data_IF_748200957675
#
_entry.id   IF_748200957675
#
_cell.length_a   1.000
_cell.length_b   1.000
_cell.length_c   1.000
_cell.angle_alpha   90.00
_cell.angle_beta   90.00
_cell.angle_gamma   90.00
#
_symmetry.space_group_name_H-M   'P 1'
#
loop_
_entity.id
_entity.type
_entity.pdbx_description
1 polymer ?
#
# COMPACT_ATOMS: atom_id res chain seq x y z
N UNK A 1 48.87 -17.31 1.16
CA UNK A 1 47.63 -17.95 0.58
C UNK A 1 46.45 -17.68 1.00
N UNK A 2 45.81 -16.77 0.83
CA UNK A 2 44.53 -15.98 1.97
C UNK A 2 44.22 -14.78 1.78
N UNK A 3 44.40 -14.73 0.36
CA UNK A 3 43.29 -13.10 -0.39
C UNK A 3 42.68 -13.63 -1.19
N UNK A 4 42.38 -14.88 -1.85
CA UNK A 4 41.56 -15.23 -3.09
C UNK A 4 40.24 -15.64 -2.83
N UNK A 5 40.52 -15.53 -1.45
CA UNK A 5 38.39 -16.03 -1.04
C UNK A 5 37.70 -14.63 -0.86
N UNK A 6 38.55 -13.71 -0.23
CA UNK A 6 37.58 -12.63 0.04
C UNK A 6 36.92 -12.16 -1.19
N UNK A 7 37.72 -11.97 -2.03
CA UNK A 7 37.35 -11.34 -3.72
C UNK A 7 36.46 -11.86 -4.06
N UNK A 8 35.62 -12.91 -3.66
CA UNK A 8 34.72 -13.50 -3.94
C UNK A 8 33.14 -13.42 -3.71
N UNK A 9 33.48 -12.81 -2.33
CA UNK A 9 32.19 -12.30 -1.31
C UNK A 9 31.84 -11.61 -2.16
N UNK A 10 31.89 -10.52 -2.10
CA UNK A 10 31.73 -9.09 -2.74
C UNK A 10 30.99 -8.84 -4.31
N UNK A 11 30.64 -9.77 -5.17
CA UNK A 11 29.78 -9.79 -5.79
C UNK A 11 28.07 -9.72 -5.40
N UNK A 12 27.48 -8.42 -4.42
CA UNK A 12 26.50 -8.63 -4.54
C UNK A 12 25.53 -8.51 -5.91
N UNK A 13 25.23 -9.56 -6.58
CA UNK A 13 24.10 -9.67 -7.32
C UNK A 13 22.83 -8.50 -6.45
N UNK A 14 22.94 -7.21 -6.86
CA UNK A 14 22.08 -6.21 -6.49
C UNK A 14 21.04 -6.53 -7.65
N UNK A 15 20.00 -6.99 -6.26
CA UNK A 15 18.88 -7.33 -6.91
C UNK A 15 18.38 -6.24 -7.86
N UNK A 16 17.19 -6.68 -8.93
CA UNK A 16 16.94 -5.46 -9.90
C UNK A 16 15.71 -4.55 -9.25
N UNK A 17 16.06 -3.25 -8.86
CA UNK A 17 14.90 -2.25 -8.56
C UNK A 17 12.90 -2.38 -8.42
N UNK A 18 12.69 -3.00 -7.74
CA UNK A 18 11.23 -3.43 -8.05
C UNK A 18 10.03 -1.85 -7.96
N UNK A 19 9.10 -1.77 -9.45
CA UNK A 19 8.64 -0.75 -9.78
C UNK A 19 7.20 -0.97 -8.58
N UNK A 20 6.64 -0.42 -7.65
CA UNK A 20 5.33 -0.78 -7.01
C UNK A 20 4.19 0.47 -7.37
N UNK A 21 3.24 0.55 -8.62
CA UNK A 21 1.94 1.00 -8.80
C UNK A 21 0.89 0.50 -7.77
N UNK A 22 0.28 1.56 -7.10
CA UNK A 22 -0.80 1.51 -6.43
C UNK A 22 -1.74 2.63 -6.49
N UNK A 23 -3.01 1.83 -6.14
CA UNK A 23 -4.62 3.05 -6.20
C UNK A 23 -5.62 2.07 -5.04
N UNK A 24 -6.26 2.93 -4.90
CA UNK A 24 -6.91 2.67 -4.00
C UNK A 24 -8.77 3.14 -4.35
N UNK A 25 -9.94 2.98 -4.26
CA UNK A 25 -11.26 3.13 -4.48
C UNK A 25 -12.44 2.69 -3.31
N UNK A 26 -12.96 3.91 -2.85
CA UNK A 26 -14.07 3.41 -2.22
C UNK A 26 -15.53 4.17 -2.70
N UNK A 27 -16.45 3.19 -3.40
CA UNK A 27 -17.75 4.24 -3.77
C UNK A 27 -18.95 4.57 -2.69
N UNK A 28 -18.69 5.96 -2.52
CA UNK A 28 -19.87 6.64 -1.47
C UNK A 28 -18.53 7.15 -0.01
N UNK A 29 -17.55 6.79 -0.13
CA UNK A 29 -16.23 6.91 1.03
C UNK A 29 -16.86 7.55 2.47
N UNK A 30 -17.61 6.80 3.07
CA UNK A 30 -17.37 5.26 3.29
C UNK A 30 -18.39 4.51 2.29
N UNK A 31 -17.71 3.18 1.70
CA UNK A 31 -18.83 2.28 1.22
C UNK A 31 -17.87 0.95 0.68
N UNK A 32 -18.55 0.87 -0.23
CA UNK A 32 -17.42 -0.50 -0.91
C UNK A 32 -16.03 -0.07 -1.76
N UNK A 33 -15.33 -0.76 -1.11
CA UNK A 33 -14.12 -0.45 -1.85
C UNK A 33 -12.90 -1.76 -1.78
N UNK A 34 -12.20 -1.77 -2.84
CA UNK A 34 -11.08 -1.93 -3.14
C UNK A 34 -9.48 -1.45 -3.30
N UNK A 35 -8.79 -2.22 -3.33
CA UNK A 35 -7.38 -1.95 -3.78
C UNK A 35 -6.65 -2.90 -5.20
N UNK A 36 -6.05 -1.89 -5.87
CA UNK A 36 -5.17 -2.47 -7.36
C UNK A 36 -3.61 -1.75 -6.94
N UNK A 37 -3.02 -2.89 -7.25
CA UNK A 37 -1.75 -3.38 -7.43
C UNK A 37 -1.01 -4.25 -8.87
N UNK A 38 0.09 -3.18 -9.43
CA UNK A 38 1.21 -3.12 -10.46
C UNK A 38 2.50 -3.70 -10.11
N UNK A 39 3.04 -4.51 -9.63
CA UNK A 39 4.51 -5.08 -9.25
C UNK A 39 5.12 -5.41 -10.74
N UNK A 40 6.47 -4.58 -11.14
CA UNK A 40 7.45 -4.68 -12.04
C UNK A 40 8.50 -5.01 -11.92
N UNK A 41 9.34 -6.16 -11.71
CA UNK A 41 10.88 -6.07 -11.69
C UNK A 41 11.40 -6.86 -12.67
N UNK A 42 12.49 -6.70 -13.30
CA UNK A 42 12.96 -7.10 -14.28
C UNK A 42 12.59 -8.08 -15.62
N UNK A 43 11.24 -6.84 -16.31
CA UNK A 43 10.58 -7.52 -17.01
C UNK A 43 9.26 -8.02 -16.82
N UNK A 44 9.29 -8.95 -15.42
CA UNK A 44 8.12 -9.40 -15.25
C UNK A 44 7.06 -8.64 -14.49
N UNK A 45 5.89 -8.77 -14.64
CA UNK A 45 4.97 -7.84 -14.15
C UNK A 45 3.66 -8.92 -13.39
N UNK A 46 3.27 -8.02 -12.08
CA UNK A 46 2.57 -8.90 -11.09
C UNK A 46 1.00 -8.33 -10.79
N UNK A 47 -0.54 -8.66 -10.97
CA UNK A 47 -1.29 -7.65 -10.35
C UNK A 47 -2.12 -8.40 -9.27
N UNK A 48 -2.58 -7.86 -8.74
CA UNK A 48 -2.71 -8.38 -7.11
C UNK A 48 -3.97 -6.98 -6.67
N UNK A 49 -5.04 -7.57 -6.19
CA UNK A 49 -6.62 -6.55 -5.95
C UNK A 49 -7.11 -7.80 -4.81
N UNK A 50 -8.14 -6.61 -3.91
CA UNK A 50 -8.86 -6.99 -3.19
C UNK A 50 -9.92 -6.06 -3.24
N UNK A 51 -11.30 -6.19 -2.44
CA UNK A 51 -12.00 -5.64 -1.87
C UNK A 51 -12.64 -5.53 -0.30
N UNK A 52 -13.15 -4.40 -0.12
CA UNK A 52 -14.28 -4.86 1.36
C UNK A 52 -15.86 -4.34 0.99
N UNK A 53 -16.69 -4.46 1.60
CA UNK A 53 -17.94 -4.34 1.66
C UNK A 53 -18.20 -3.02 2.29
N UNK A 54 -16.97 -2.38 3.22
CA UNK A 54 -17.36 -0.87 3.98
C UNK A 54 -15.83 -0.55 4.34
N UNK A 55 -15.22 0.56 3.24
CA UNK A 55 -13.86 0.97 3.60
C UNK A 55 -13.54 2.26 3.30
N UNK A 56 -12.83 2.92 3.32
CA UNK A 56 -12.77 4.62 2.59
C UNK A 56 -11.58 4.23 1.78
N UNK A 57 -11.50 5.47 0.77
CA UNK A 57 -10.53 5.95 -0.42
C UNK A 57 -9.45 5.73 0.04
N UNK A 58 -8.62 6.19 1.32
CA UNK A 58 -7.49 6.76 1.99
C UNK A 58 -6.56 5.44 2.71
N UNK A 59 -8.03 4.34 3.54
CA UNK A 59 -7.73 3.33 3.80
C UNK A 59 -7.02 2.20 3.02
N UNK A 60 -7.85 2.37 1.28
CA UNK A 60 -7.76 1.14 0.39
C UNK A 60 -6.28 1.77 -0.35
N UNK A 61 -6.27 3.15 -0.32
CA UNK A 61 -4.90 3.33 -1.16
C UNK A 61 -3.40 3.15 -0.20
N UNK A 62 -3.35 3.24 0.79
CA UNK A 62 -2.87 2.75 2.34
C UNK A 62 -2.44 1.39 1.86
N UNK A 63 -3.43 0.26 1.80
CA UNK A 63 -3.45 -0.79 2.41
C UNK A 63 -2.91 -1.55 0.78
N UNK A 64 -3.23 -1.08 -0.59
CA UNK A 64 -2.32 -1.10 -1.70
C UNK A 64 -0.89 -1.39 -1.15
N UNK A 65 -0.25 -0.36 -0.94
CA UNK A 65 1.22 -0.34 -0.42
C UNK A 65 1.67 -1.18 0.29
N UNK A 66 0.76 -1.15 1.36
CA UNK A 66 0.83 -2.74 2.26
C UNK A 66 1.02 -3.92 1.54
N UNK A 67 -0.15 -4.20 1.07
CA UNK A 67 -0.19 -5.59 0.36
C UNK A 67 1.08 -5.80 -0.85
N UNK A 68 1.39 -4.50 -1.30
CA UNK A 68 2.43 -4.58 -2.33
C UNK A 68 3.94 -5.28 -1.45
N UNK A 69 4.12 -4.43 -0.78
CA UNK A 69 4.80 -4.68 0.41
C UNK A 69 5.59 -5.82 0.71
N UNK A 70 4.48 -6.29 1.36
CA UNK A 70 3.84 -7.40 1.79
C UNK A 70 4.37 -8.75 1.30
N UNK A 71 4.24 -8.44 -0.64
CA UNK A 71 4.43 -9.58 -1.42
C UNK A 71 5.69 -10.25 -1.95
N UNK A 72 6.59 -9.09 -1.57
CA UNK A 72 8.34 -8.60 -1.33
C UNK A 72 8.53 -9.91 -0.74
N UNK A 73 9.42 -11.10 -1.32
CA UNK A 73 9.84 -12.19 -0.97
C UNK A 73 10.74 -12.13 0.35
N UNK A 74 12.24 -11.21 -0.14
CA UNK A 74 13.57 -10.60 -0.03
C UNK A 74 13.25 -9.46 1.20
N UNK A 75 14.43 -9.01 1.75
CA UNK A 75 14.26 -8.39 2.88
C UNK A 75 15.31 -7.15 1.78
N UNK A 76 15.55 -5.68 2.21
CA UNK A 76 16.16 -5.07 1.72
C UNK A 76 16.51 -4.65 0.22
N UNK A 77 14.87 -4.66 -0.15
CA UNK A 77 15.00 -4.22 -1.40
C UNK A 77 14.70 -3.25 -1.74
N UNK A 78 15.37 -2.34 -3.12
CA UNK A 78 14.36 -1.10 -3.60
C UNK A 78 13.86 -1.01 -3.95
N UNK A 79 12.44 -0.46 -3.51
CA UNK A 79 11.13 0.03 -4.16
C UNK A 79 10.96 1.27 -4.67
N UNK A 80 10.53 1.54 -5.49
CA UNK A 80 9.92 2.84 -5.58
C UNK A 80 8.44 2.62 -5.99
N UNK A 81 7.24 3.36 -4.93
CA UNK A 81 5.94 3.12 -4.94
C UNK A 81 5.77 4.34 -6.16
N UNK A 82 5.34 3.50 -6.49
CA UNK A 82 4.18 4.85 -7.91
C UNK A 82 2.60 5.38 -7.35
N UNK A 83 2.31 6.31 -6.63
CA UNK A 83 0.99 6.79 -6.12
C UNK A 83 0.42 8.19 -6.92
N UNK A 84 -0.76 8.02 -6.83
CA UNK A 84 -1.55 9.45 -6.92
C UNK A 84 -2.10 10.17 -5.88
N UNK A 85 -2.11 9.23 -4.79
CA UNK A 85 -2.44 9.35 -3.16
C UNK A 85 -1.61 10.74 -2.95
N UNK A 86 -2.33 11.60 -2.57
CA UNK A 86 -1.22 12.67 -1.80
C UNK A 86 -1.59 12.43 -0.34
N UNK A 87 -2.54 12.18 0.16
CA UNK A 87 -2.46 11.31 1.48
C UNK A 87 -0.93 10.11 1.75
N UNK A 88 -0.98 9.08 1.15
CA UNK A 88 0.03 8.14 1.57
C UNK A 88 1.36 8.91 0.91
N UNK A 89 1.64 9.25 -0.05
CA UNK A 89 2.86 9.93 -0.45
C UNK A 89 2.89 11.18 0.39
N UNK A 90 2.69 11.83 1.14
CA UNK A 90 2.76 13.01 2.10
C UNK A 90 3.46 12.70 3.21
N UNK A 91 2.41 11.83 4.14
CA UNK A 91 3.31 11.05 5.16
C UNK A 91 4.15 10.39 5.31
N UNK A 92 4.97 10.15 3.95
CA UNK A 92 6.21 9.77 3.99
C UNK A 92 7.56 10.81 3.89
N UNK A 93 6.89 11.53 2.08
CA UNK A 93 7.89 12.78 2.27
C UNK A 93 7.79 13.49 2.89
N UNK A 94 7.07 13.94 3.63
CA UNK A 94 7.06 15.22 4.33
C UNK A 94 7.30 14.48 6.25
N UNK A 95 7.90 13.65 6.20
CA UNK A 95 8.18 12.90 7.71
C UNK A 95 7.00 13.09 8.79
N UNK A 96 5.88 13.02 8.46
CA UNK A 96 4.72 12.53 9.08
C UNK A 96 4.87 11.21 10.03
N UNK A 97 5.39 10.27 9.41
CA UNK A 97 4.91 8.29 10.31
C UNK A 97 6.18 8.46 11.53
N UNK A 98 7.69 9.29 10.91
CA UNK A 98 8.34 9.14 12.04
C UNK A 98 7.48 10.06 13.52
N UNK A 99 6.88 11.09 12.92
CA UNK A 99 6.47 11.91 14.00
C UNK A 99 5.12 11.26 14.88
N UNK A 100 4.51 10.64 14.20
CA UNK A 100 3.39 9.53 14.62
C UNK A 100 3.76 8.58 15.54
N UNK A 101 4.98 7.60 14.93
CA UNK A 101 5.38 6.57 16.12
C UNK A 101 6.22 7.25 17.15
N UNK A 102 6.59 8.36 17.45
CA UNK A 102 7.34 8.91 18.80
C UNK A 102 6.41 9.33 19.53
N UNK A 103 4.43 9.32 18.99
CA UNK A 103 3.51 9.72 20.01
C UNK A 103 2.34 8.56 19.89
N UNK A 104 2.68 7.53 19.51
CA UNK A 104 2.54 6.08 19.37
C UNK A 104 1.33 6.32 18.68
N UNK A 105 0.85 6.61 17.71
CA UNK A 105 0.26 7.00 16.91
C UNK A 105 -1.39 7.37 17.02
N UNK A 106 -1.34 8.02 18.46
CA UNK A 106 -2.46 9.21 18.76
C UNK A 106 -2.61 9.67 18.42
N UNK A 107 -4.13 9.60 17.91
CA UNK A 107 -4.89 10.29 16.81
C UNK A 107 -4.76 10.74 15.60
N UNK A 108 -3.87 9.79 15.26
CA UNK A 108 -3.23 9.24 13.87
C UNK A 108 -4.88 8.65 13.05
N UNK A 109 -5.69 9.00 12.21
CA UNK A 109 -6.20 8.18 11.38
C UNK A 109 -5.72 7.19 10.81
N UNK A 110 -6.26 5.79 10.72
CA UNK A 110 -6.06 4.78 9.82
C UNK A 110 -4.85 3.90 10.70
N UNK A 111 -4.66 4.21 12.37
CA UNK A 111 -3.28 3.83 12.92
C UNK A 111 -2.79 2.58 12.63
N UNK A 112 -4.00 1.56 12.42
CA UNK A 112 -3.81 -0.35 12.53
C UNK A 112 -3.16 -0.06 11.35
N UNK A 113 -3.38 0.24 10.10
CA UNK A 113 -2.84 0.24 8.78
C UNK A 113 -1.35 0.75 8.84
N UNK A 114 -1.04 1.91 9.13
CA UNK A 114 0.04 3.05 9.63
C UNK A 114 0.80 1.73 10.08
N UNK A 115 0.39 1.52 11.54
CA UNK A 115 1.41 0.47 12.54
C UNK A 115 1.72 -1.00 11.58
N UNK A 116 0.89 -1.45 10.63
CA UNK A 116 1.33 -2.31 9.56
C UNK A 116 2.47 -2.27 8.77
N UNK A 117 2.40 -0.24 8.28
CA UNK A 117 3.11 -0.54 7.10
C UNK A 117 4.33 0.01 7.73
N UNK A 118 4.63 0.63 9.27
CA UNK A 118 6.30 0.76 9.75
C UNK A 118 7.14 -0.26 9.11
N UNK A 119 6.65 -1.79 10.05
CA UNK A 119 8.12 -2.86 9.84
C UNK A 119 8.31 -3.11 8.00
N UNK A 120 7.31 -3.06 7.25
CA UNK A 120 8.13 -2.74 5.93
C UNK A 120 8.33 -1.63 5.26
N UNK A 121 8.41 -0.29 5.65
CA UNK A 121 9.11 0.54 5.73
C UNK A 121 10.39 0.52 5.95
N UNK A 122 10.83 -0.19 6.99
CA UNK A 122 11.52 -0.45 8.08
C UNK A 122 13.03 -1.54 7.31
N UNK A 123 12.33 -2.68 6.36
CA UNK A 123 12.30 -3.43 6.09
C UNK A 123 12.93 -3.63 4.25
N UNK A 124 13.21 -2.58 4.09
CA UNK A 124 12.96 -1.99 2.27
C UNK A 124 13.46 -0.86 2.42
N UNK A 125 14.43 -0.71 0.95
CA UNK A 125 14.78 1.04 0.43
C UNK A 125 13.25 1.42 -0.18
N UNK A 126 12.50 2.29 0.17
CA UNK A 126 11.28 2.53 0.11
C UNK A 126 11.36 3.89 -0.64
N UNK A 127 11.10 4.38 -1.70
CA UNK A 127 11.10 5.87 -2.57
C UNK A 127 9.43 5.71 -3.07
N UNK A 128 9.20 6.90 -2.73
CA UNK A 128 7.81 6.70 -2.69
C UNK A 128 7.82 8.37 -4.43
N UNK A 129 6.75 8.06 -5.15
CA UNK A 129 6.96 8.93 -6.15
C UNK A 129 5.49 9.46 -6.28
N UNK A 130 4.73 10.48 -6.36
CA UNK A 130 3.80 11.07 -6.65
C UNK A 130 3.43 11.32 -8.56
N UNK A 131 2.45 10.79 -8.88
CA UNK A 131 1.75 11.10 -10.18
C UNK A 131 0.56 11.60 -9.85
N UNK A 132 -0.13 12.37 -11.14
CA UNK A 132 -1.36 12.59 -11.29
C UNK A 132 -2.23 11.95 -11.18
N UNK A 133 -3.08 11.68 -10.95
CA UNK A 133 -3.81 10.70 -11.48
C UNK A 133 -5.07 10.82 -12.49
N UNK A 134 -5.25 9.85 -13.43
CA UNK A 134 -6.10 9.58 -14.67
C UNK A 134 -5.51 10.66 -15.51
N UNK A 135 -4.05 10.67 -15.74
CA UNK A 135 -3.48 11.56 -16.43
C UNK A 135 -2.27 10.57 -17.59
N UNK A 136 -3.13 9.59 -17.95
CA UNK A 136 -2.57 8.30 -18.97
C UNK A 136 -1.41 7.70 -18.82
N UNK A 137 -1.08 7.65 -16.96
CA UNK A 137 -0.03 6.74 -16.85
C UNK A 137 -1.09 5.28 -16.98
N UNK A 138 -0.64 4.56 -17.75
CA UNK A 138 -1.04 3.10 -17.95
C UNK A 138 -1.05 2.39 -16.50
N UNK A 139 0.06 1.98 -15.99
CA UNK A 139 -0.05 1.13 -14.64
C UNK A 139 -0.81 2.04 -13.45
N UNK A 140 -1.07 3.74 -13.40
CA UNK A 140 -1.59 3.87 -12.39
C UNK A 140 -3.13 3.32 -12.73
N UNK A 141 -3.75 3.86 -14.28
CA UNK A 141 -5.19 3.85 -15.05
C UNK A 141 -5.62 2.23 -14.68
N UNK A 142 -4.33 1.03 -14.87
CA UNK A 142 -4.61 -0.64 -14.59
C UNK A 142 -4.44 -0.77 -12.73
N UNK A 143 -4.18 0.19 -12.08
CA UNK A 143 -4.58 -0.40 -10.73
C UNK A 143 -6.21 0.39 -10.33
N UNK A 144 -5.89 1.61 -10.93
CA UNK A 144 -7.82 2.11 -10.85
C UNK A 144 -8.90 0.81 -11.35
N UNK A 145 -8.47 0.46 -12.39
CA UNK A 145 -9.57 -0.91 -12.86
C UNK A 145 -9.45 -1.71 -11.95
N UNK A 146 -8.49 -2.46 -11.34
CA UNK A 146 -8.31 -3.30 -10.37
C UNK A 146 -9.25 -3.02 -8.90
N UNK A 147 -8.59 -1.90 -8.61
CA UNK A 147 -9.61 -1.28 -7.15
C UNK A 147 -11.15 -1.36 -7.21
N UNK A 148 -11.56 -0.65 -8.73
CA UNK A 148 -12.73 -0.32 -8.85
C UNK A 148 -13.49 -1.97 -9.25
N UNK A 149 -12.88 -2.67 -9.95
CA UNK A 149 -13.36 -3.84 -10.01
C UNK A 149 -13.49 -4.65 -8.50
N UNK A 150 -12.24 -4.79 -7.76
CA UNK A 150 -12.47 -5.63 -6.67
C UNK A 150 -13.02 -5.17 -5.77
N UNK A 151 -13.68 -3.95 -5.44
CA UNK A 151 -14.80 -3.38 -4.46
C UNK A 151 -16.20 -3.11 -5.03
N UNK A 152 -16.21 -1.88 -5.45
CA UNK A 152 -18.01 -1.59 -5.80
C UNK A 152 -18.27 -2.30 -6.90
N UNK A 153 -17.03 -2.56 -7.82
CA UNK A 153 -17.73 -3.43 -9.27
C UNK A 153 -18.17 -5.10 -8.46
N UNK A 154 -17.51 -5.45 -7.41
CA UNK A 154 -17.80 -7.02 -7.42
C UNK A 154 -19.23 -6.79 -6.81
N UNK A 155 -19.56 -5.75 -6.02
CA UNK A 155 -21.05 -5.79 -5.54
C UNK A 155 -21.41 -5.35 -6.25
N UNK A 156 -21.70 -4.93 -7.59
CA UNK A 156 -22.64 -4.80 -8.27
C UNK A 156 -22.89 -5.84 -9.47
N UNK A 157 -21.39 -7.15 -9.09
CA UNK A 157 -21.93 -8.72 -9.64
C UNK A 157 -22.84 -9.40 -8.72
N UNK A 158 -22.95 -8.87 -7.31
CA UNK A 158 -23.73 -9.90 -6.41
C UNK A 158 -22.32 -10.36 -5.90
N UNK A 159 -21.47 -10.08 -5.78
CA UNK A 159 -20.46 -11.07 -5.27
C UNK A 159 -19.95 -10.35 -3.67
N UNK A 160 -20.01 -11.20 -2.75
CA UNK A 160 -19.66 -11.35 -1.11
C UNK A 160 -18.35 -10.56 -0.58
N UNK A 161 -18.38 -9.59 -0.09
CA UNK A 161 -17.21 -8.78 -0.06
C UNK A 161 -16.85 -9.46 1.82
N UNK A 162 -15.42 -9.09 2.26
CA UNK A 162 -15.17 -8.99 3.31
C UNK A 162 -15.51 -7.85 4.20
N UNK A 163 -15.16 -8.23 5.59
CA UNK A 163 -15.14 -6.68 6.28
C UNK A 163 -13.49 -5.81 6.06
N UNK A 164 -13.77 -4.82 5.99
CA UNK A 164 -12.95 -4.15 6.50
C UNK A 164 -12.64 -3.81 8.32
N UNK A 165 -11.96 -5.17 8.99
CA UNK A 165 -11.87 -5.47 10.51
C UNK A 165 -11.83 -4.25 10.89
N UNK A 166 -10.79 -3.72 10.93
CA UNK A 166 -10.18 -2.34 11.40
C UNK A 166 -10.87 -1.27 11.26
N UNK A 167 -11.37 -0.95 10.54
CA UNK A 167 -12.37 0.38 10.12
C UNK A 167 -14.10 0.17 10.80
N UNK A 168 -14.11 -1.29 10.60
CA UNK A 168 -15.52 -1.79 11.03
C UNK A 168 -15.68 -1.51 12.41
N UNK A 169 -14.36 -2.53 13.18
CA UNK A 169 -14.35 -1.98 14.64
C UNK A 169 -14.03 -0.71 15.41
N UNK A 170 -13.22 0.48 14.55
CA UNK A 170 -12.98 1.40 14.57
C UNK A 170 -14.43 2.79 15.04
N UNK A 171 -15.25 2.37 14.18
CA UNK A 171 -16.69 3.06 14.18
C UNK A 171 -17.31 2.42 15.15
N UNK A 172 -17.40 1.32 15.45
CA UNK A 172 -18.23 0.19 17.27
C UNK A 172 -17.49 0.89 18.55
N UNK A 173 -16.05 1.24 18.30
CA UNK A 173 -15.43 2.09 19.33
C UNK A 173 -15.64 3.67 19.62
N UNK A 174 -16.14 4.38 18.55
CA UNK A 174 -16.16 5.70 18.37
C UNK A 174 -17.59 5.72 18.84
N UNK A 175 -18.67 5.20 18.72
CA UNK A 175 -19.87 5.01 18.79
C UNK A 175 -20.21 4.80 20.28
N UNK A 176 -19.33 3.99 21.30
CA UNK A 176 -19.26 3.77 22.39
C UNK A 176 -19.08 4.87 23.43
N UNK A 177 -17.96 6.07 22.75
CA UNK A 177 -17.87 7.35 23.16
C UNK A 177 -18.90 8.44 23.17
N UNK A 178 -19.69 8.15 22.79
CA UNK A 178 -20.89 8.94 23.02
C UNK A 178 -22.27 8.63 23.56
N UNK A 179 -21.87 8.26 24.79
CA UNK A 179 -23.14 7.46 26.01
C UNK A 179 -21.96 8.40 27.11
#
# INVERSE_FOLDING_TARGET
MVRFAEDMAEQSHTRPPIYLYTDGAASGNPGPGGYGIVLKCAGISKELSGGFRLTTNNRMELLAVIIGLESIRWTNAEVHVVSDSSYVVKAINEGWLEKWERKGFAKVKNPDLWMRFLPLWRAHRVTFHWVKGHAGHPENERCDALAVAAGAGAMERGESLPADTGYEQGIEQGSDTLL
#
